data_IF_439546945701
#
_entry.id   IF_439546945701
#
_cell.length_a   1.000
_cell.length_b   1.000
_cell.length_c   1.000
_cell.angle_alpha   90.00
_cell.angle_beta   90.00
_cell.angle_gamma   90.00
#
_symmetry.space_group_name_H-M   'P 1'
#
loop_
_entity.id
_entity.type
_entity.pdbx_description
1 polymer ?
#
# COMPACT_ATOMS: atom_id res chain seq x y z
N UNK A 1 18.58 -15.25 15.78
CA UNK A 1 18.00 -13.56 15.64
C UNK A 1 19.15 -13.03 14.80
N UNK A 2 19.28 -12.75 13.46
CA UNK A 2 20.40 -12.21 12.87
C UNK A 2 19.23 -10.64 13.28
N UNK A 3 20.00 -9.40 13.37
CA UNK A 3 19.59 -8.36 13.46
C UNK A 3 19.67 -7.70 12.29
N UNK A 4 18.48 -6.85 12.20
CA UNK A 4 18.38 -6.29 11.05
C UNK A 4 19.20 -4.95 10.51
N UNK A 5 20.64 -5.16 11.11
CA UNK A 5 21.79 -4.62 11.01
C UNK A 5 22.76 -5.41 10.22
N UNK A 6 22.86 -6.30 9.67
CA UNK A 6 23.85 -7.11 9.42
C UNK A 6 23.79 -7.24 7.69
N UNK A 7 22.24 -7.01 6.86
CA UNK A 7 22.12 -7.15 5.53
C UNK A 7 22.61 -6.01 4.84
N UNK A 8 23.29 -5.03 5.40
CA UNK A 8 23.94 -3.88 5.02
C UNK A 8 25.34 -3.53 4.32
N UNK A 9 26.00 -4.53 5.02
CA UNK A 9 27.69 -4.76 4.20
C UNK A 9 28.34 -6.27 3.82
N UNK A 10 28.04 -5.79 2.36
CA UNK A 10 29.05 -6.61 1.83
C UNK A 10 30.64 -6.00 1.65
N UNK A 11 31.54 -6.13 2.10
CA UNK A 11 33.11 -5.74 2.07
C UNK A 11 33.14 -5.08 0.58
N UNK A 12 32.92 -3.59 0.29
CA UNK A 12 33.15 -3.20 -1.33
C UNK A 12 32.65 -2.41 -2.09
N UNK A 13 31.35 -2.26 -1.42
CA UNK A 13 30.56 -1.23 -2.12
C UNK A 13 30.23 0.15 -1.22
N UNK A 14 31.30 1.25 -1.24
CA UNK A 14 30.97 2.08 -0.73
C UNK A 14 30.37 3.14 -1.37
N UNK A 15 28.75 3.41 -1.48
CA UNK A 15 27.57 3.72 -1.73
C UNK A 15 27.06 4.39 -0.60
N UNK A 16 27.40 5.91 -0.70
CA UNK A 16 26.29 6.70 0.55
C UNK A 16 24.89 6.45 0.36
N UNK A 17 24.07 6.18 1.24
CA UNK A 17 22.87 5.72 1.32
C UNK A 17 22.30 7.09 0.56
N UNK A 18 21.45 6.93 0.03
CA UNK A 18 20.30 7.82 -0.72
C UNK A 18 19.66 8.92 0.14
N UNK A 19 19.57 10.08 -0.55
CA UNK A 19 18.94 10.86 -0.01
C UNK A 19 17.42 10.83 0.92
N UNK A 20 16.94 11.61 1.82
CA UNK A 20 15.51 11.55 1.92
C UNK A 20 14.56 12.19 1.02
N UNK A 21 13.78 11.85 0.44
CA UNK A 21 12.98 13.00 -0.53
C UNK A 21 12.25 13.98 0.18
N UNK A 22 12.28 15.21 -0.33
CA UNK A 22 11.74 16.10 -0.04
C UNK A 22 10.13 16.49 0.21
N UNK A 23 9.66 16.66 1.33
CA UNK A 23 7.96 16.93 1.30
C UNK A 23 7.74 18.52 0.64
N UNK A 24 6.90 18.23 -0.31
CA UNK A 24 6.32 19.65 -0.98
C UNK A 24 4.94 19.90 -0.52
N UNK A 25 5.15 21.07 0.19
CA UNK A 25 3.79 21.58 1.27
C UNK A 25 3.43 22.18 -0.37
N UNK A 26 1.81 21.69 -1.13
CA UNK A 26 1.06 22.85 -1.40
C UNK A 26 0.13 23.44 -1.29
N UNK A 27 -0.24 23.54 -0.12
CA UNK A 27 -1.20 24.01 0.54
C UNK A 27 -1.52 23.66 2.40
N UNK A 28 -1.82 24.74 3.03
CA UNK A 28 -1.99 24.73 4.06
C UNK A 28 -3.50 24.28 4.49
N UNK A 29 -3.70 23.61 5.60
CA UNK A 29 -4.87 23.14 6.30
C UNK A 29 -5.67 24.98 6.39
N UNK A 30 -7.24 24.98 6.33
CA UNK A 30 -7.68 25.94 6.94
C UNK A 30 -7.91 25.70 8.29
N UNK A 31 -7.67 26.48 9.58
CA UNK A 31 -7.55 26.62 10.66
C UNK A 31 -9.13 26.54 11.15
N UNK A 32 -9.71 27.23 10.54
CA UNK A 32 -11.00 27.75 10.90
C UNK A 32 -12.32 26.31 10.54
N UNK A 33 -11.60 25.64 10.06
CA UNK A 33 -12.50 24.41 9.48
C UNK A 33 -12.17 22.91 10.43
N UNK A 34 -12.82 22.07 10.60
CA UNK A 34 -12.66 20.99 10.95
C UNK A 34 -12.21 20.08 10.25
N UNK A 35 -11.08 19.80 9.67
CA UNK A 35 -11.23 18.93 8.28
C UNK A 35 -9.64 17.50 9.01
N UNK A 36 -10.45 16.64 8.68
CA UNK A 36 -9.46 15.37 8.70
C UNK A 36 -8.18 15.43 7.96
N UNK A 37 -6.89 15.47 8.60
CA UNK A 37 -5.96 15.05 7.63
C UNK A 37 -5.45 14.28 7.83
N UNK A 38 -4.74 12.82 6.40
CA UNK A 38 -4.00 11.98 6.76
C UNK A 38 -3.55 11.69 5.65
N UNK A 39 -2.17 11.16 5.66
CA UNK A 39 -1.81 10.52 4.38
C UNK A 39 -1.94 9.35 3.50
N UNK A 40 -1.36 8.71 2.43
CA UNK A 40 -1.56 8.50 1.45
C UNK A 40 -0.24 7.92 1.34
N UNK A 41 0.09 6.25 1.27
CA UNK A 41 1.04 5.76 0.19
C UNK A 41 0.71 4.57 -0.98
N UNK A 42 1.20 4.96 -1.97
CA UNK A 42 0.85 3.90 -2.89
C UNK A 42 1.73 3.79 -3.51
N UNK A 43 2.05 2.43 -3.36
CA UNK A 43 3.53 1.75 -3.97
C UNK A 43 3.77 0.30 -4.39
N UNK A 44 3.85 0.29 -5.87
CA UNK A 44 4.18 -0.54 -6.57
C UNK A 44 5.53 -1.70 -6.00
N UNK A 45 5.22 -3.12 -5.05
CA UNK A 45 6.35 -3.34 -4.44
C UNK A 45 7.37 -4.33 -5.74
N UNK A 46 7.16 -4.17 -6.69
CA UNK A 46 7.64 -5.40 -7.64
C UNK A 46 7.68 -6.98 -7.38
N UNK A 47 6.67 -7.84 -7.35
CA UNK A 47 6.36 -8.78 -7.19
C UNK A 47 7.83 -9.63 -7.41
N UNK A 48 8.57 -10.98 -6.41
CA UNK A 48 9.72 -11.75 -6.96
C UNK A 48 9.47 -12.62 -8.40
N UNK A 49 8.06 -13.14 -8.40
CA UNK A 49 8.05 -13.39 -10.47
C UNK A 49 8.92 -12.11 -11.32
N UNK A 50 8.36 -10.94 -11.10
CA UNK A 50 9.01 -10.20 -11.92
C UNK A 50 9.97 -9.48 -11.96
N UNK A 51 10.91 -9.48 -11.22
CA UNK A 51 12.30 -9.26 -10.93
C UNK A 51 13.56 -10.15 -11.27
N UNK A 52 13.53 -10.54 -12.63
CA UNK A 52 13.95 -11.43 -13.37
C UNK A 52 15.51 -10.36 -13.84
N UNK A 53 16.68 -11.15 -13.43
CA UNK A 53 17.40 -10.58 -14.82
C UNK A 53 17.46 -10.38 -15.93
N UNK A 54 16.57 -10.73 -16.52
CA UNK A 54 16.39 -10.54 -18.03
C UNK A 54 15.46 -9.04 -18.52
N UNK A 55 14.60 -8.85 -16.97
CA UNK A 55 14.42 -7.34 -17.42
C UNK A 55 15.15 -6.02 -16.30
N UNK A 56 15.89 -6.66 -15.60
CA UNK A 56 16.61 -5.69 -14.73
C UNK A 56 18.05 -5.98 -15.06
N UNK A 57 18.77 -6.90 -15.80
CA UNK A 57 20.26 -6.75 -16.12
C UNK A 57 21.37 -6.21 -15.82
N UNK A 58 20.99 -4.71 -15.42
CA UNK A 58 22.00 -3.73 -15.06
C UNK A 58 21.79 -3.69 -13.17
N UNK A 59 20.55 -4.80 -12.70
CA UNK A 59 20.58 -4.62 -11.52
C UNK A 59 21.42 -6.29 -10.85
N UNK A 60 22.26 -5.85 -9.83
CA UNK A 60 22.90 -7.58 -9.40
C UNK A 60 21.99 -8.49 -8.59
N UNK A 61 22.18 -9.64 -9.19
CA UNK A 61 21.16 -10.86 -8.61
C UNK A 61 20.67 -10.80 -7.06
N UNK A 62 21.83 -10.80 -6.39
CA UNK A 62 21.90 -10.01 -5.22
C UNK A 62 20.77 -8.96 -4.51
N UNK A 63 20.89 -8.15 -5.17
CA UNK A 63 19.73 -6.59 -4.98
C UNK A 63 18.43 -7.38 -5.48
N UNK A 64 18.72 -7.93 -6.63
CA UNK A 64 17.24 -8.42 -7.20
C UNK A 64 16.58 -9.37 -6.25
N UNK A 65 17.32 -10.26 -5.28
CA UNK A 65 17.02 -11.30 -4.62
C UNK A 65 15.63 -10.80 -3.22
N UNK A 66 14.46 -11.52 -3.40
CA UNK A 66 13.20 -10.93 -2.61
C UNK A 66 13.71 -10.96 -1.15
N UNK A 67 14.93 -11.79 -0.87
CA UNK A 67 14.66 -11.82 0.64
C UNK A 67 15.90 -10.40 1.48
N UNK A 68 16.34 -9.98 0.01
CA UNK A 68 17.26 -8.54 0.04
C UNK A 68 16.13 -7.69 0.30
N UNK A 69 15.51 -8.11 -1.22
CA UNK A 69 14.02 -6.35 -1.58
C UNK A 69 13.13 -6.55 -0.17
N UNK A 70 12.82 -7.10 0.28
CA UNK A 70 11.34 -6.99 1.17
C UNK A 70 12.22 -6.11 2.10
N UNK A 71 13.38 -6.21 3.03
CA UNK A 71 13.54 -5.62 3.82
C UNK A 71 13.83 -4.39 3.74
N UNK A 72 13.83 -3.63 2.88
CA UNK A 72 13.90 -2.60 2.13
C UNK A 72 12.75 -1.94 1.73
N UNK A 73 11.85 -2.58 1.31
CA UNK A 73 10.49 -2.60 0.99
C UNK A 73 9.93 -1.82 2.32
N UNK A 74 10.09 -3.08 3.06
CA UNK A 74 9.25 -2.41 4.50
C UNK A 74 9.92 -1.66 5.15
N UNK A 75 11.14 -1.38 5.41
CA UNK A 75 12.21 -0.52 5.79
C UNK A 75 11.22 1.00 4.97
N UNK A 76 11.16 1.71 3.83
CA UNK A 76 10.43 2.16 3.17
C UNK A 76 8.88 2.66 3.52
N UNK A 77 7.96 1.60 3.54
CA UNK A 77 6.99 1.52 3.78
C UNK A 77 6.89 1.90 5.42
N UNK A 78 7.48 1.41 6.38
CA UNK A 78 7.64 2.19 7.80
C UNK A 78 8.08 3.58 8.18
N UNK A 79 8.74 3.90 6.95
CA UNK A 79 9.71 5.40 6.84
C UNK A 79 8.21 6.55 6.74
N UNK A 80 7.44 5.87 5.93
CA UNK A 80 6.54 7.28 5.64
C UNK A 80 5.58 7.14 6.71
N UNK A 81 4.84 5.83 7.77
CA UNK A 81 4.49 6.22 8.09
C UNK A 81 2.52 6.17 7.80
N UNK A 82 2.44 6.33 6.91
CA UNK A 82 1.21 6.61 6.05
C UNK A 82 -0.03 6.09 6.65
N UNK A 83 -0.88 6.97 7.04
CA UNK A 83 -2.52 6.45 7.74
C UNK A 83 -3.05 5.49 7.08
N UNK A 84 -2.85 6.06 5.41
CA UNK A 84 -3.31 4.64 4.51
C UNK A 84 -2.17 3.88 3.68
N UNK A 85 -1.96 2.75 3.38
CA UNK A 85 -1.39 1.95 2.10
C UNK A 85 -2.29 1.52 1.03
N UNK A 86 -1.57 2.05 0.13
CA UNK A 86 -2.03 0.94 -0.98
C UNK A 86 -0.59 0.79 -1.91
N UNK A 87 -0.96 -0.82 -2.18
CA UNK A 87 0.18 -1.28 -2.47
C UNK A 87 -0.11 -2.42 -4.00
N UNK A 88 0.76 -2.59 -4.82
CA UNK A 88 0.55 -3.19 -5.97
C UNK A 88 1.72 -4.85 -6.09
N UNK A 89 1.41 -5.44 -7.09
CA UNK A 89 2.38 -6.49 -7.37
C UNK A 89 2.59 -7.39 -5.66
N UNK A 90 1.77 -7.48 -4.90
CA UNK A 90 2.06 -8.13 -3.74
C UNK A 90 1.69 -9.70 -3.59
N UNK A 91 2.81 -10.04 -3.58
CA UNK A 91 2.37 -11.89 -3.91
C UNK A 91 1.46 -12.42 -3.03
N UNK A 92 0.54 -13.38 -3.12
CA UNK A 92 -0.40 -14.14 -1.87
C UNK A 92 0.03 -14.45 -1.01
N UNK A 93 1.06 -15.25 -0.87
CA UNK A 93 1.86 -15.89 -0.04
C UNK A 93 2.58 -14.42 1.16
N UNK A 94 3.22 -13.59 0.33
CA UNK A 94 3.77 -12.44 1.03
C UNK A 94 3.01 -11.71 1.45
N UNK A 95 1.80 -11.60 1.17
CA UNK A 95 0.91 -10.70 2.28
C UNK A 95 0.35 -11.15 3.42
N UNK A 96 0.50 -12.61 3.63
CA UNK A 96 0.07 -13.36 4.97
C UNK A 96 1.18 -13.58 5.43
N UNK A 97 2.43 -13.85 5.08
CA UNK A 97 3.55 -14.13 6.01
C UNK A 97 4.55 -13.23 5.98
N UNK A 98 4.61 -11.70 5.43
CA UNK A 98 5.01 -10.76 5.78
C UNK A 98 4.43 -9.59 5.77
N UNK A 99 3.66 -9.27 4.71
CA UNK A 99 3.23 -7.80 5.41
C UNK A 99 1.71 -7.33 6.30
N UNK A 100 1.16 -8.32 5.92
CA UNK A 100 -0.02 -8.20 7.24
C UNK A 100 0.57 -8.67 8.68
N UNK A 101 1.31 -9.38 8.99
CA UNK A 101 1.98 -9.16 9.84
C UNK A 101 2.72 -8.13 10.60
N UNK A 102 3.71 -7.89 9.90
CA UNK A 102 4.47 -6.54 9.77
C UNK A 102 3.60 -4.99 9.97
N UNK A 103 2.71 -5.43 9.43
CA UNK A 103 1.70 -4.04 9.45
C UNK A 103 1.07 -3.73 10.47
N UNK A 104 0.21 -4.90 11.00
CA UNK A 104 -0.82 -4.95 12.24
C UNK A 104 0.37 -5.02 13.44
N UNK A 105 1.86 -5.59 13.39
CA UNK A 105 2.49 -5.08 15.05
C UNK A 105 2.57 -3.71 14.79
N UNK A 106 2.20 -2.82 13.89
CA UNK A 106 2.44 -1.34 13.87
C UNK A 106 1.31 -0.56 13.67
N UNK A 107 -0.10 -0.87 14.26
CA UNK A 107 -1.20 -0.49 14.05
C UNK A 107 -2.09 -0.38 13.01
N UNK A 108 -2.26 -1.65 12.08
CA UNK A 108 -2.67 -1.36 10.56
C UNK A 108 -3.45 -2.75 10.61
N UNK A 109 -4.55 -2.44 9.82
CA UNK A 109 -5.72 -3.74 9.16
C UNK A 109 -5.03 -3.60 7.99
N UNK A 110 -5.60 -4.59 7.46
CA UNK A 110 -5.67 -4.46 5.95
C UNK A 110 -6.10 -5.68 4.79
N UNK A 111 -6.69 -5.72 3.83
CA UNK A 111 -7.41 -6.44 3.35
C UNK A 111 -6.13 -6.76 1.98
N UNK A 112 -6.75 -7.93 1.02
CA UNK A 112 -5.83 -8.28 0.04
C UNK A 112 -6.53 -8.82 -1.25
N UNK A 113 -6.61 -8.49 -2.07
CA UNK A 113 -7.12 -9.50 -3.44
C UNK A 113 -6.32 -9.71 -4.56
N UNK A 114 -5.86 -11.15 -4.88
CA UNK A 114 -4.66 -11.63 -6.22
C UNK A 114 -5.58 -11.57 -7.32
N UNK A 115 -4.76 -11.31 -8.52
CA UNK A 115 -5.82 -11.16 -9.59
C UNK A 115 -6.59 -12.77 -9.75
N UNK A 116 -7.43 -12.16 -11.01
CA UNK A 116 -8.36 -12.99 -11.17
C UNK A 116 -7.92 -14.70 -11.61
N UNK A 117 -6.62 -14.99 -12.07
CA UNK A 117 -5.87 -15.88 -12.65
C UNK A 117 -5.83 -17.07 -11.21
N UNK A 118 -5.38 -15.98 -10.45
CA UNK A 118 -5.74 -16.92 -8.87
C UNK A 118 -6.96 -18.62 -8.93
N UNK A 119 -8.01 -18.18 -8.88
CA UNK A 119 -8.90 -18.49 -9.17
C UNK A 119 -9.22 -20.05 -9.75
N UNK A 120 -7.81 -19.89 -11.10
CA UNK A 120 -7.98 -21.31 -12.07
C UNK A 120 -7.00 -22.07 -11.65
N UNK A 121 -5.84 -21.69 -11.02
CA UNK A 121 -4.24 -22.03 -10.57
C UNK A 121 -4.46 -23.02 -9.47
N UNK A 122 -4.02 -23.99 -9.13
CA UNK A 122 -3.44 -24.84 -8.27
C UNK A 122 -2.83 -24.38 -7.03
N UNK A 123 -3.63 -24.48 -5.73
CA UNK A 123 -2.88 -23.89 -4.42
C UNK A 123 -1.25 -23.55 -4.15
N UNK A 124 -0.41 -23.87 -4.89
CA UNK A 124 0.43 -24.19 -4.61
C UNK A 124 0.84 -23.26 -5.83
N UNK A 125 0.66 -22.66 -6.86
CA UNK A 125 0.97 -21.95 -7.63
C UNK A 125 0.02 -20.19 -6.91
N UNK A 126 -0.99 -20.99 -6.57
CA UNK A 126 -1.68 -19.40 -6.06
C UNK A 126 -1.42 -18.64 -4.90
N UNK A 127 -0.07 -19.47 -4.41
CA UNK A 127 0.49 -18.75 -3.77
C UNK A 127 1.38 -17.58 -3.88
N UNK A 128 1.96 -17.65 -5.71
CA UNK A 128 2.91 -16.47 -6.22
C UNK A 128 1.77 -15.59 -6.94
N UNK A 129 0.51 -15.91 -7.05
CA UNK A 129 -0.21 -14.84 -7.87
C UNK A 129 0.13 -13.31 -6.81
N UNK A 130 0.41 -12.40 -7.78
CA UNK A 130 0.25 -10.81 -7.34
C UNK A 130 -0.89 -10.44 -7.37
N UNK A 131 -1.42 -9.24 -6.74
CA UNK A 131 -2.74 -8.34 -6.78
C UNK A 131 -2.15 -7.08 -5.64
N UNK A 132 -3.33 -6.86 -5.46
CA UNK A 132 -3.29 -5.24 -4.71
C UNK A 132 -3.53 -5.63 -3.16
N UNK A 133 -3.26 -4.86 -2.75
CA UNK A 133 -3.72 -4.14 -0.69
C UNK A 133 -3.70 -2.95 -0.44
N UNK A 134 -4.45 -3.03 0.58
CA UNK A 134 -4.70 -1.77 1.18
C UNK A 134 -4.48 -2.15 2.31
N UNK A 135 -3.95 -1.37 3.31
CA UNK A 135 -3.86 -0.87 4.60
C UNK A 135 -4.28 0.27 5.36
N UNK A 136 -4.93 0.47 6.29
CA UNK A 136 -5.07 1.47 7.68
C UNK A 136 -4.97 1.25 8.58
N UNK A 137 -4.55 2.68 9.26
CA UNK A 137 -4.66 2.95 10.64
C UNK A 137 -5.72 2.28 11.37
N UNK A 138 -5.72 1.19 12.26
CA UNK A 138 -7.08 0.90 12.65
C UNK A 138 -7.68 1.86 13.98
N UNK A 139 -6.67 3.18 14.35
CA UNK A 139 -7.05 4.19 15.20
C UNK A 139 -7.61 5.47 14.63
N UNK A 140 -7.47 5.09 13.25
CA UNK A 140 -7.67 6.31 12.53
C UNK A 140 -8.81 6.11 11.64
N UNK A 141 -8.88 5.10 11.47
CA UNK A 141 -10.14 4.42 10.31
C UNK A 141 -10.83 3.08 10.50
N UNK A 142 -11.93 2.62 10.53
CA UNK A 142 -13.03 1.68 10.58
C UNK A 142 -13.19 0.94 9.06
N UNK A 143 -13.32 -0.31 8.55
CA UNK A 143 -13.98 -0.37 7.29
C UNK A 143 -15.42 -1.10 7.49
N UNK A 144 -16.23 -0.10 6.29
CA UNK A 144 -17.27 -0.77 5.99
C UNK A 144 -17.62 -1.86 4.94
N UNK A 145 -16.80 -1.32 3.79
CA UNK A 145 -17.01 -2.39 2.66
C UNK A 145 -15.96 -2.44 1.58
N UNK A 146 -15.76 -3.75 1.49
CA UNK A 146 -14.92 -3.98 0.20
C UNK A 146 -15.09 -4.04 -1.05
N UNK A 147 -14.81 -3.79 -2.29
CA UNK A 147 -15.08 -3.95 -3.47
C UNK A 147 -14.33 -4.54 -4.50
N UNK A 148 -14.08 -5.62 -4.76
CA UNK A 148 -13.26 -6.15 -5.64
C UNK A 148 -13.89 -5.78 -7.11
N UNK A 149 -13.58 -5.54 -8.36
CA UNK A 149 -13.45 -5.28 -9.64
C UNK A 149 -12.59 -6.06 -10.53
N UNK A 150 -13.18 -6.90 -10.57
CA UNK A 150 -12.41 -7.60 -12.32
C UNK A 150 -12.97 -7.44 -13.14
N UNK A 151 -11.86 -6.75 -14.36
CA UNK A 151 -11.90 -6.14 -15.05
C UNK A 151 -12.76 -6.58 -16.31
N UNK A 152 -12.30 -7.87 -16.46
CA UNK A 152 -12.64 -9.22 -17.15
C UNK A 152 -13.98 -9.40 -17.82
N UNK A 153 -14.90 -9.51 -16.27
CA UNK A 153 -15.82 -9.80 -16.16
C UNK A 153 -16.75 -8.57 -16.33
N UNK A 154 -16.25 -7.38 -15.81
CA UNK A 154 -16.93 -5.95 -16.48
C UNK A 154 -16.99 -5.60 -17.60
N UNK A 155 -15.84 -5.99 -18.69
CA UNK A 155 -16.14 -5.66 -20.14
C UNK A 155 -16.91 -6.94 -20.74
N UNK A 156 -16.72 -8.47 -20.04
CA UNK A 156 -17.86 -9.64 -20.64
C UNK A 156 -19.25 -8.84 -20.50
N UNK A 157 -19.63 -8.13 -19.48
CA UNK A 157 -20.83 -7.63 -18.69
C UNK A 157 -21.31 -6.95 -19.97
N UNK A 158 -20.45 -5.85 -20.63
CA UNK A 158 -20.53 -4.38 -21.19
C UNK A 158 -20.46 -4.99 -22.48
N UNK A 159 -19.45 -6.04 -23.09
CA UNK A 159 -19.40 -5.92 -24.32
C UNK A 159 -20.33 -7.00 -25.01
N UNK A 160 -21.29 -7.47 -24.62
CA UNK A 160 -22.23 -8.84 -24.77
C UNK A 160 -22.30 -8.53 -26.91
N UNK A 161 -22.06 -7.82 -27.24
CA UNK A 161 -21.55 -7.95 -28.85
C UNK A 161 -20.50 -7.79 -30.15
N UNK A 162 -19.91 -7.23 -28.77
CA UNK A 162 -18.64 -6.89 -30.00
C UNK A 162 -17.05 -7.91 -29.15
N UNK A 163 -16.76 -8.63 -30.35
CA UNK A 163 -15.91 -9.66 -30.33
C UNK A 163 -14.42 -9.29 -30.42
N UNK A 164 -14.51 -7.76 -30.71
CA UNK A 164 -13.23 -7.00 -30.84
C UNK A 164 -12.94 -7.06 -29.48
N UNK A 165 -13.65 -6.64 -28.82
CA UNK A 165 -13.61 -6.15 -27.15
C UNK A 165 -13.19 -6.56 -26.20
N UNK A 166 -14.16 -8.26 -26.51
CA UNK A 166 -13.71 -9.45 -25.63
C UNK A 166 -12.23 -10.38 -25.84
N UNK A 167 -11.87 -10.25 -27.40
CA UNK A 167 -10.94 -10.79 -28.07
C UNK A 167 -9.81 -9.91 -27.44
N UNK A 168 -9.78 -8.52 -26.98
CA UNK A 168 -8.44 -7.35 -26.43
C UNK A 168 -8.47 -7.70 -25.00
N UNK A 169 -9.98 -7.61 -24.01
CA UNK A 169 -10.02 -7.90 -22.75
C UNK A 169 -9.90 -9.29 -22.38
N UNK A 170 -10.33 -9.78 -22.66
CA UNK A 170 -10.05 -11.69 -22.28
C UNK A 170 -9.14 -12.17 -21.85
N UNK A 171 -8.06 -11.98 -22.89
CA UNK A 171 -6.74 -12.27 -21.95
C UNK A 171 -6.16 -11.44 -20.55
N UNK A 172 -6.90 -10.23 -20.26
CA UNK A 172 -6.34 -9.69 -18.72
C UNK A 172 -7.12 -10.38 -17.87
N UNK A 173 -6.09 -10.30 -16.64
CA UNK A 173 -6.74 -10.92 -15.49
C UNK A 173 -6.25 -9.81 -14.64
N UNK A 174 -6.21 -8.65 -14.85
CA UNK A 174 -6.07 -7.32 -14.08
C UNK A 174 -7.75 -7.14 -12.81
N UNK A 175 -6.66 -6.89 -11.56
CA UNK A 175 -8.00 -6.55 -10.90
C UNK A 175 -7.91 -4.66 -10.67
N UNK A 176 -8.96 -4.81 -9.85
CA UNK A 176 -8.76 -3.40 -8.74
C UNK A 176 -9.94 -3.43 -7.52
N UNK A 177 -8.77 -2.99 -6.69
CA UNK A 177 -9.26 -3.40 -4.78
C UNK A 177 -9.79 -2.24 -4.31
N UNK A 178 -11.09 -2.02 -3.81
CA UNK A 178 -11.23 -0.76 -3.09
C UNK A 178 -11.71 -1.07 -1.25
N UNK A 179 -11.77 -0.20 -0.88
CA UNK A 179 -12.32 -0.35 0.66
C UNK A 179 -12.70 1.16 0.79
N UNK A 180 -14.20 1.19 0.89
CA UNK A 180 -14.89 1.85 1.76
C UNK A 180 -14.73 2.35 3.42
N UNK A 181 -13.76 3.11 3.86
CA UNK A 181 -12.95 3.27 5.16
C UNK A 181 -13.41 4.41 5.92
N UNK A 182 -14.43 4.67 7.02
CA UNK A 182 -15.28 5.69 7.81
C UNK A 182 -14.20 5.97 8.62
N UNK A 183 -13.90 7.40 8.68
CA UNK A 183 -12.96 8.25 10.02
C UNK A 183 -13.40 8.07 11.23
N UNK A 184 -12.67 7.93 11.83
CA UNK A 184 -12.95 8.27 13.32
C UNK A 184 -12.84 9.55 13.92
N UNK A 185 -13.78 9.97 14.51
CA UNK A 185 -14.24 11.35 15.25
C UNK A 185 -12.11 12.03 16.04
N UNK A 186 -11.70 11.13 16.44
CA UNK A 186 -10.40 11.46 17.07
C UNK A 186 -9.01 12.07 15.53
N UNK A 187 -9.75 11.93 14.40
CA UNK A 187 -8.77 12.09 13.23
C UNK A 187 -9.24 13.68 12.91
N UNK A 188 -10.53 14.19 13.28
CA UNK A 188 -11.07 15.64 12.98
C UNK A 188 -10.34 16.52 13.88
N UNK A 189 -9.74 17.40 13.61
CA UNK A 189 -8.93 18.77 14.78
C UNK A 189 -10.21 19.55 15.06
N UNK A 190 -10.07 18.73 16.71
CA UNK A 190 -10.84 19.79 17.77
C UNK A 190 -11.03 20.92 17.19
N UNK A 191 -12.02 21.75 17.02
CA UNK A 191 -11.50 23.25 17.35
C UNK A 191 -11.85 23.40 18.82
N UNK A 192 -11.13 23.48 19.54
CA UNK A 192 -11.10 23.80 21.12
C UNK A 192 -10.87 25.10 21.26
N UNK A 193 -11.51 25.95 20.81
CA UNK A 193 -11.57 27.25 21.19
C UNK A 193 -12.17 28.05 22.42
N UNK A 194 -11.20 27.63 22.71
CA UNK A 194 -11.32 28.26 24.31
C UNK A 194 -11.36 29.80 24.21
N UNK A 195 -12.48 30.45 23.88
CA UNK A 195 -12.76 32.06 24.24
C UNK A 195 -11.63 32.33 25.39
N UNK A 196 -11.37 33.57 25.31
CA UNK A 196 -11.21 33.93 26.20
C UNK A 196 -11.72 34.69 26.93
N UNK A 197 -12.79 34.47 27.94
CA UNK A 197 -13.93 35.31 29.27
C UNK A 197 -12.65 35.70 29.67
N UNK A 198 -12.48 37.18 29.33
CA UNK A 198 -11.80 38.02 30.53
C UNK A 198 -12.69 39.10 30.17
N UNK A 199 -14.21 39.48 30.40
CA UNK A 199 -14.82 40.43 30.94
C UNK A 199 -14.48 40.55 32.29
N UNK A 200 -13.17 41.67 33.04
CA UNK A 200 -13.63 42.12 34.38
C UNK A 200 -14.09 43.45 33.95
N UNK A 201 -15.18 43.63 34.69
CA UNK A 201 -16.01 44.93 34.20
C UNK A 201 -15.33 45.61 36.41
N UNK A 202 -13.78 46.42 36.36
CA UNK A 202 -14.03 46.91 37.81
C UNK A 202 -14.42 48.72 37.59
N UNK A 203 -15.22 48.94 38.56
CA UNK A 203 -16.06 49.94 39.03
C UNK A 203 -14.97 51.70 38.79
#
# INVERSE_FOLDING_TARGET
MLSIHECDRQPGVNTLAPPDRQWVMMRHADPERPIATFTVLCYNVLCDKYASSNLYSYCPSWALNWEYRKAAILKEIRHYEADIITLQEVETEQFRSLFLPELEAIGYAGIFSPKSRAKTMSEEDRKYVDGCAIFWKYDKFEMDREHLIEFTQVAIKKAQTSEHMLNRVMPRDNIALCAVLRIKENVYSSSSFTLPYFYSPTH
#
